data_IF_425280309903
#
_entry.id   IF_425280309903
#
_cell.length_a   1.000
_cell.length_b   1.000
_cell.length_c   1.000
_cell.angle_alpha   90.00
_cell.angle_beta   90.00
_cell.angle_gamma   90.00
#
_symmetry.space_group_name_H-M   'P 1'
#
loop_
_entity.id
_entity.type
_entity.pdbx_description
1 polymer ?
#
# COMPACT_ATOMS: atom_id res chain seq x y z
N UNK A 1 0.99 4.05 -8.75
CA UNK A 1 0.71 2.87 -8.15
C UNK A 1 1.02 3.20 -6.51
N UNK A 2 2.26 3.40 -6.05
CA UNK A 2 2.80 3.47 -4.69
C UNK A 2 1.84 5.05 -4.63
N UNK A 3 2.67 6.52 -5.00
CA UNK A 3 1.83 7.46 -4.77
C UNK A 3 0.26 7.52 -4.65
N UNK A 4 0.09 6.88 -5.57
CA UNK A 4 -1.81 7.13 -5.72
C UNK A 4 -2.45 6.25 -4.56
N UNK A 5 -1.68 5.15 -3.83
CA UNK A 5 -2.13 4.25 -3.14
C UNK A 5 -2.35 5.60 -1.45
N UNK A 6 -1.09 5.90 -1.41
CA UNK A 6 -0.96 6.84 -0.21
C UNK A 6 -2.03 7.98 -0.36
N UNK A 7 -2.25 8.35 -1.59
CA UNK A 7 -3.06 9.39 -1.36
C UNK A 7 -4.90 9.12 -1.22
N UNK A 8 -5.08 7.25 -1.08
CA UNK A 8 -6.34 6.87 -0.60
C UNK A 8 -5.88 6.85 0.45
N UNK A 9 -5.48 6.40 1.64
CA UNK A 9 -5.37 5.76 2.63
C UNK A 9 -5.10 7.06 4.17
N UNK A 10 -6.50 6.58 4.69
CA UNK A 10 -6.40 7.91 5.58
C UNK A 10 -5.48 7.95 7.19
N UNK A 11 -5.42 8.70 7.91
CA UNK A 11 -4.27 8.57 8.93
C UNK A 11 -2.66 8.95 8.73
N UNK A 12 -2.11 8.47 9.59
CA UNK A 12 -0.82 8.26 9.75
C UNK A 12 0.22 7.62 8.36
N UNK A 13 0.69 8.01 7.72
CA UNK A 13 0.98 7.30 6.34
C UNK A 13 2.34 7.95 5.96
N UNK A 14 3.17 6.75 5.97
CA UNK A 14 4.71 6.86 5.87
C UNK A 14 5.18 6.47 4.28
N UNK A 15 5.87 7.49 3.39
CA UNK A 15 6.71 6.81 1.81
C UNK A 15 6.07 7.77 0.97
N UNK A 16 5.82 6.98 -0.17
CA UNK A 16 6.68 5.77 -0.30
C UNK A 16 7.98 6.01 0.03
N UNK A 17 8.31 4.87 -0.19
CA UNK A 17 9.87 4.60 0.28
C UNK A 17 10.29 3.82 -1.01
N UNK A 18 11.30 3.70 -1.75
CA UNK A 18 11.65 3.22 -2.47
C UNK A 18 12.49 1.86 -1.87
N UNK A 19 12.12 0.89 -2.45
CA UNK A 19 13.03 -0.60 -1.81
C UNK A 19 13.66 -1.18 -2.81
N UNK A 20 14.99 -1.66 -2.75
CA UNK A 20 15.68 -2.69 -3.32
C UNK A 20 14.91 -3.35 -4.51
N UNK A 21 15.42 -3.48 -5.83
CA UNK A 21 14.84 -4.45 -6.86
C UNK A 21 14.49 -5.74 -6.53
N UNK A 22 13.60 -6.86 -6.74
CA UNK A 22 13.09 -8.37 -6.26
C UNK A 22 13.13 -8.73 -7.60
N UNK A 23 13.81 -9.68 -7.96
CA UNK A 23 13.50 -10.20 -9.15
C UNK A 23 13.82 -9.16 -10.67
N UNK A 24 14.20 -8.04 -10.43
CA UNK A 24 14.17 -7.51 -12.24
C UNK A 24 12.79 -6.33 -11.45
N UNK A 25 12.10 -6.63 -10.64
CA UNK A 25 10.95 -5.94 -10.30
C UNK A 25 10.69 -4.60 -9.21
N UNK A 26 11.07 -3.27 -9.75
CA UNK A 26 10.82 -2.15 -8.70
C UNK A 26 9.77 -2.44 -7.27
N UNK A 27 10.24 -2.22 -6.37
CA UNK A 27 9.32 -1.77 -5.08
C UNK A 27 9.10 -0.69 -4.56
N UNK A 28 7.72 -0.29 -4.06
CA UNK A 28 7.81 1.22 -2.77
C UNK A 28 7.14 0.45 -1.97
N UNK A 29 7.62 0.80 -0.38
CA UNK A 29 6.63 0.47 0.60
C UNK A 29 5.72 1.87 0.96
N UNK A 30 4.51 1.69 1.53
CA UNK A 30 3.90 2.45 2.27
C UNK A 30 3.46 1.92 3.76
N UNK A 31 3.90 2.68 4.95
CA UNK A 31 3.80 2.49 5.98
C UNK A 31 2.72 3.10 6.21
N UNK A 32 2.10 2.17 7.52
CA UNK A 32 0.43 3.21 7.67
C UNK A 32 0.81 2.99 9.62
N UNK A 33 0.49 4.02 10.38
CA UNK A 33 0.33 4.32 11.60
C UNK A 33 -0.94 4.23 12.17
N UNK A 34 -1.30 3.43 12.95
CA UNK A 34 -2.74 3.55 13.19
C UNK A 34 -2.82 3.16 14.48
N UNK A 35 -3.23 3.94 16.24
CA UNK A 35 -4.05 3.58 17.33
C UNK A 35 -5.37 2.54 16.84
N UNK A 36 -6.15 2.72 16.16
CA UNK A 36 -7.20 1.76 15.55
C UNK A 36 -6.78 0.79 14.25
N UNK A 37 -6.56 -0.24 14.61
CA UNK A 37 -6.56 -1.75 13.77
C UNK A 37 -7.26 -1.90 12.69
N UNK A 38 -8.65 -1.69 13.48
CA UNK A 38 -9.48 -2.44 12.49
C UNK A 38 -10.42 -1.34 11.63
N UNK A 39 -9.69 0.27 11.89
CA UNK A 39 -10.35 0.93 10.95
C UNK A 39 -9.33 1.17 10.07
N UNK A 40 -7.82 0.97 10.51
CA UNK A 40 -6.58 1.21 9.63
C UNK A 40 -6.98 -0.14 8.50
N UNK A 41 -6.93 -1.55 8.92
CA UNK A 41 -7.14 -2.29 8.10
C UNK A 41 -8.26 -2.13 7.14
N UNK A 42 -9.55 -1.83 6.90
CA UNK A 42 -10.91 -1.26 6.10
C UNK A 42 -10.81 0.09 5.59
N UNK A 43 -9.24 0.97 5.68
CA UNK A 43 -9.37 1.55 4.84
C UNK A 43 -8.58 1.47 3.99
N UNK A 44 -6.99 0.67 4.59
CA UNK A 44 -6.08 0.35 3.63
C UNK A 44 -6.62 -1.12 2.89
N UNK A 45 -7.42 -1.89 2.88
CA UNK A 45 -8.23 -2.95 2.09
C UNK A 45 -9.11 -1.83 0.75
N UNK A 46 -9.78 -0.94 1.07
CA UNK A 46 -10.58 -0.04 0.04
C UNK A 46 -9.88 0.55 -0.79
N UNK A 47 -8.42 1.22 -0.34
CA UNK A 47 -7.43 1.83 -1.06
C UNK A 47 -6.98 0.98 -1.82
N UNK A 48 -6.52 -0.29 -1.41
CA UNK A 48 -5.94 -1.50 -2.35
C UNK A 48 -7.27 -1.93 -3.39
N UNK A 49 -8.16 -2.31 -2.96
CA UNK A 49 -9.23 -2.60 -3.49
C UNK A 49 -9.23 -1.66 -4.37
N UNK A 50 -9.45 -0.30 -4.78
CA UNK A 50 -9.81 0.59 -5.80
C UNK A 50 -8.27 0.60 -6.65
N UNK A 51 -7.29 0.78 -6.12
CA UNK A 51 -5.85 0.77 -6.86
C UNK A 51 -5.32 -0.65 -7.56
N UNK A 52 -5.99 -1.66 -7.51
CA UNK A 52 -5.62 -2.93 -7.74
C UNK A 52 -6.51 -2.50 -8.77
N UNK A 53 -7.71 -2.40 -9.48
CA UNK A 53 -8.55 -2.34 -9.69
C UNK A 53 -8.33 -0.93 -11.25
N UNK A 54 -7.82 0.07 -11.03
CA UNK A 54 -7.21 0.53 -11.89
C UNK A 54 -5.79 0.17 -12.87
N UNK A 55 -4.81 -0.78 -11.98
CA UNK A 55 -3.43 -1.16 -12.17
C UNK A 55 -3.06 -2.10 -12.32
N UNK A 56 -4.30 -2.87 -12.55
CA UNK A 56 -4.53 -4.51 -13.22
C UNK A 56 -3.85 -4.42 -14.09
N UNK A 57 -4.01 -4.27 -15.16
CA UNK A 57 -3.58 -4.10 -16.85
C UNK A 57 -2.05 -4.00 -16.96
N UNK A 58 -1.71 -3.19 -15.69
CA UNK A 58 -0.31 -2.25 -16.06
C UNK A 58 1.07 -3.29 -14.92
N UNK A 59 0.66 -4.50 -14.63
CA UNK A 59 1.04 -5.32 -14.07
C UNK A 59 1.63 -5.25 -13.20
N UNK A 60 1.18 -4.06 -11.96
CA UNK A 60 1.37 -4.18 -10.58
C UNK A 60 0.64 -4.51 -9.80
N UNK A 61 1.47 -5.34 -8.73
CA UNK A 61 0.99 -6.16 -7.75
C UNK A 61 1.28 -5.70 -6.11
N UNK A 62 0.05 -5.28 -5.73
CA UNK A 62 -0.05 -5.14 -3.79
C UNK A 62 0.48 -6.38 -3.42
N UNK A 63 0.99 -5.74 -1.92
CA UNK A 63 0.97 -7.34 -0.93
C UNK A 63 1.00 -6.35 0.43
N UNK A 64 0.11 -6.73 1.47
CA UNK A 64 -0.23 -6.17 2.38
C UNK A 64 0.63 -7.57 4.07
N UNK A 65 0.91 -6.30 4.48
CA UNK A 65 1.36 -6.99 5.84
C UNK A 65 0.94 -6.50 7.29
N UNK A 66 0.14 -7.19 7.83
CA UNK A 66 -0.73 -6.75 9.15
C UNK A 66 0.11 -6.92 10.08
N UNK A 67 0.55 -5.90 11.06
CA UNK A 67 1.27 -5.78 12.14
C UNK A 67 2.37 -6.87 11.76
N UNK A 68 3.49 -6.71 11.03
CA UNK A 68 4.77 -7.33 10.77
C UNK A 68 5.39 -7.81 12.36
N UNK A 69 5.66 -8.94 12.03
CA UNK A 69 6.77 -9.12 13.37
C UNK A 69 8.44 -9.14 13.44
#
# INVERSE_FOLDING_TARGET
AAAALKERIEGTVLGPAPLFRLKGRHRALVLVKSTDRAASVASVRAAVETTASEWVKRGVSFSVDVDPQ
#
